data_IF_285528137832
#
_entry.id   IF_285528137832
#
_cell.length_a   1.000
_cell.length_b   1.000
_cell.length_c   1.000
_cell.angle_alpha   90.00
_cell.angle_beta   90.00
_cell.angle_gamma   90.00
#
_symmetry.space_group_name_H-M   'P 1'
#
loop_
_entity.id
_entity.type
_entity.pdbx_description
1 polymer ?
#
# COMPACT_ATOMS: atom_id res chain seq x y z
N UNK A 1 35.29 19.63 18.56
CA UNK A 1 34.25 20.13 16.93
C UNK A 1 33.23 18.96 17.33
N UNK A 2 32.08 19.74 17.55
CA UNK A 2 31.00 19.38 17.84
C UNK A 2 30.08 18.46 16.31
N UNK A 3 30.46 17.08 16.44
CA UNK A 3 29.59 16.16 15.53
C UNK A 3 28.24 16.12 15.73
N UNK A 4 27.09 16.96 15.24
CA UNK A 4 25.55 17.17 15.23
C UNK A 4 25.07 15.22 14.84
N UNK A 5 24.64 14.77 15.74
CA UNK A 5 23.95 13.61 15.94
C UNK A 5 22.69 13.85 14.74
N UNK A 6 22.99 13.91 13.07
CA UNK A 6 22.23 13.93 12.65
C UNK A 6 20.40 12.55 12.99
N UNK A 7 19.88 13.51 13.77
CA UNK A 7 18.63 13.00 13.42
C UNK A 7 18.32 12.46 12.16
N UNK A 8 18.06 10.54 11.66
CA UNK A 8 17.92 10.29 10.31
C UNK A 8 16.35 10.35 10.68
N UNK A 9 15.67 10.63 9.62
CA UNK A 9 14.46 10.95 8.98
C UNK A 9 13.79 9.40 7.98
N UNK A 10 12.84 9.05 7.68
CA UNK A 10 12.22 8.08 7.02
C UNK A 10 11.05 8.66 6.87
N UNK A 11 10.95 8.88 5.60
CA UNK A 11 9.69 9.64 5.09
C UNK A 11 9.52 8.30 4.14
N UNK A 12 7.79 8.12 5.25
CA UNK A 12 6.65 7.37 3.86
C UNK A 12 6.00 8.17 2.86
N UNK A 13 5.91 7.74 1.83
CA UNK A 13 5.10 7.78 0.86
C UNK A 13 3.70 6.96 0.51
N UNK A 14 2.68 7.16 1.01
CA UNK A 14 1.29 6.50 0.81
C UNK A 14 0.66 6.63 -0.44
N UNK A 15 0.20 5.88 -1.34
CA UNK A 15 -0.83 6.09 -2.64
C UNK A 15 -2.39 5.52 -2.02
N UNK A 16 -2.49 4.90 -1.39
CA UNK A 16 -3.55 4.23 -0.68
C UNK A 16 -3.62 3.86 1.03
N UNK A 17 -3.93 5.43 1.79
CA UNK A 17 -3.84 5.34 3.11
C UNK A 17 -4.49 4.35 4.02
N UNK A 18 -5.86 4.42 3.37
CA UNK A 18 -7.39 3.88 4.56
C UNK A 18 -7.32 4.43 5.54
N UNK A 19 -7.17 3.84 6.58
CA UNK A 19 -7.73 4.15 7.71
C UNK A 19 -6.12 3.97 8.68
N UNK A 20 -5.23 4.33 8.03
CA UNK A 20 -3.37 4.09 8.69
C UNK A 20 -3.31 2.99 9.21
N UNK A 21 -3.83 1.82 9.56
CA UNK A 21 -3.66 0.48 10.09
C UNK A 21 -2.16 -0.12 9.68
N UNK A 22 -1.82 0.14 8.44
CA UNK A 22 -0.06 0.06 8.28
C UNK A 22 0.57 0.39 8.88
N UNK A 23 0.26 1.37 8.92
CA UNK A 23 1.16 2.86 9.46
C UNK A 23 1.19 2.40 11.31
N UNK A 24 0.26 2.50 12.19
CA UNK A 24 0.16 2.39 13.14
C UNK A 24 0.73 1.04 13.57
N UNK A 25 0.98 0.06 12.65
CA UNK A 25 1.41 -1.25 12.76
C UNK A 25 2.99 -0.97 12.78
N UNK A 26 4.13 -0.06 11.37
CA UNK A 26 4.96 0.40 11.66
C UNK A 26 5.16 1.13 12.52
N UNK A 27 4.58 2.10 12.66
CA UNK A 27 5.00 2.69 14.28
C UNK A 27 5.52 1.36 15.34
N UNK A 28 4.84 0.59 15.71
CA UNK A 28 4.71 -0.09 16.89
C UNK A 28 6.35 -0.92 16.15
N UNK A 29 6.15 -1.86 15.66
CA UNK A 29 7.73 -2.42 14.93
C UNK A 29 9.02 -1.00 15.51
N UNK A 30 8.94 -0.14 14.93
CA UNK A 30 9.74 0.86 14.90
C UNK A 30 10.48 1.06 16.91
N UNK A 31 9.22 1.47 17.29
CA UNK A 31 9.41 1.58 18.65
C UNK A 31 9.96 0.57 19.40
N UNK A 32 9.53 -0.89 19.24
CA UNK A 32 9.83 -2.35 19.63
C UNK A 32 11.41 -2.80 19.12
N UNK A 33 11.78 -2.10 17.94
CA UNK A 33 13.49 -1.95 17.47
C UNK A 33 14.31 -0.79 18.72
N UNK A 34 13.69 0.05 18.78
CA UNK A 34 14.19 1.03 19.51
C UNK A 34 14.88 0.44 21.74
N UNK A 35 13.54 -0.44 21.68
CA UNK A 35 13.71 -1.27 23.17
C UNK A 35 15.18 -2.23 22.79
N UNK A 36 15.63 -2.96 22.17
CA UNK A 36 16.65 -4.03 21.56
C UNK A 36 17.84 -3.06 21.08
N UNK A 37 18.33 -1.85 21.27
CA UNK A 37 19.39 -1.30 20.15
C UNK A 37 19.84 0.55 21.40
N UNK A 38 19.09 0.95 22.04
CA UNK A 38 19.27 1.99 23.08
C UNK A 38 19.14 3.12 22.28
N UNK A 39 19.02 3.55 20.71
CA UNK A 39 19.29 4.28 19.53
C UNK A 39 18.00 5.40 20.02
N UNK A 40 18.33 6.91 19.20
CA UNK A 40 17.13 7.93 19.52
C UNK A 40 16.57 7.41 18.12
N UNK A 41 14.80 7.22 18.13
CA UNK A 41 13.76 6.89 17.23
C UNK A 41 13.86 8.03 16.12
N UNK A 42 13.82 7.89 14.56
CA UNK A 42 14.22 8.52 13.42
C UNK A 42 13.01 9.40 13.71
N UNK A 43 13.08 10.56 12.94
CA UNK A 43 11.62 11.55 12.82
C UNK A 43 11.05 10.60 11.80
N UNK A 44 9.68 10.43 11.55
CA UNK A 44 8.83 9.29 11.11
C UNK A 44 8.33 10.60 9.87
N UNK A 45 8.52 11.12 8.96
CA UNK A 45 7.03 11.62 7.90
C UNK A 45 6.52 10.36 7.18
N UNK A 46 5.08 10.81 7.22
CA UNK A 46 4.10 10.39 6.29
C UNK A 46 3.35 11.47 5.37
N UNK A 47 3.36 11.01 4.06
CA UNK A 47 2.74 11.82 3.03
C UNK A 47 1.56 10.86 2.15
N UNK A 48 0.49 11.55 2.54
CA UNK A 48 -0.61 10.63 2.21
C UNK A 48 -1.01 11.37 0.77
N UNK A 49 -1.23 10.74 -0.05
CA UNK A 49 -1.63 11.13 -1.70
C UNK A 49 -3.28 10.59 -1.65
N UNK A 50 -3.81 11.77 -1.74
CA UNK A 50 -5.35 11.48 -2.07
C UNK A 50 -5.95 12.29 -3.11
N UNK A 51 -7.04 11.19 -3.20
CA UNK A 51 -7.87 11.96 -4.26
C UNK A 51 -9.41 12.00 -3.29
N UNK A 52 -9.53 13.85 -3.54
CA UNK A 52 -11.02 14.17 -3.01
C UNK A 52 -11.85 13.16 -3.34
N UNK A 53 -12.06 12.53 -4.55
CA UNK A 53 -13.34 11.53 -4.94
C UNK A 53 -12.91 10.30 -4.06
N UNK A 54 -12.23 9.56 -4.00
CA UNK A 54 -11.81 8.84 -3.09
C UNK A 54 -11.81 9.00 -0.98
N UNK A 55 -11.32 10.40 -0.39
CA UNK A 55 -11.22 10.25 0.56
C UNK A 55 -12.44 11.13 1.16
N UNK A 56 -13.35 11.01 2.65
CA UNK A 56 -14.00 12.02 3.06
C UNK A 56 -12.81 12.58 4.03
N UNK A 57 -13.08 13.84 4.02
CA UNK A 57 -12.27 14.83 5.09
C UNK A 57 -12.20 14.64 6.23
N UNK A 58 -13.12 14.04 6.74
CA UNK A 58 -13.59 13.66 8.16
C UNK A 58 -12.48 12.28 8.58
N UNK A 59 -12.27 11.60 7.63
CA UNK A 59 -11.71 10.19 7.58
C UNK A 59 -10.02 10.14 7.83
N UNK A 60 -10.15 11.54 7.04
CA UNK A 60 -8.36 12.03 7.06
C UNK A 60 -8.36 12.56 7.91
N UNK A 61 -8.80 13.61 8.79
CA UNK A 61 -8.56 14.50 10.09
C UNK A 61 -8.81 13.14 10.88
N UNK A 62 -9.55 11.80 11.19
CA UNK A 62 -9.43 10.97 12.11
C UNK A 62 -8.48 10.05 12.05
N UNK A 63 -7.60 9.89 10.96
CA UNK A 63 -5.99 9.14 10.53
C UNK A 63 -5.30 9.80 11.28
N UNK A 64 -5.00 11.11 10.55
CA UNK A 64 -3.96 11.87 11.01
C UNK A 64 -4.15 12.05 12.40
N UNK A 65 -4.94 12.48 13.34
CA UNK A 65 -5.56 12.49 14.91
C UNK A 65 -5.15 11.25 14.97
N UNK A 66 -5.66 10.12 14.97
CA UNK A 66 -5.29 8.64 15.33
C UNK A 66 -3.94 8.38 15.17
N UNK A 67 -2.84 8.64 14.10
CA UNK A 67 -1.57 8.33 14.02
C UNK A 67 -0.61 8.99 14.64
N UNK A 68 -0.88 10.25 14.86
CA UNK A 68 -0.33 11.46 15.75
C UNK A 68 -0.19 11.28 17.09
N UNK A 69 -1.51 10.76 17.60
CA UNK A 69 -0.96 10.34 19.04
C UNK A 69 -0.86 8.82 19.32
N UNK A 70 -1.19 8.19 18.11
CA UNK A 70 -0.04 7.01 18.59
C UNK A 70 1.18 6.87 18.42
N UNK A 71 1.84 7.60 17.54
CA UNK A 71 3.14 7.97 17.64
C UNK A 71 3.54 8.78 18.89
N UNK A 72 2.94 9.79 19.05
CA UNK A 72 3.41 10.40 20.70
C UNK A 72 3.39 9.49 21.49
N UNK A 73 2.76 9.01 22.30
CA UNK A 73 2.69 7.93 22.79
C UNK A 73 3.50 6.42 22.82
N UNK A 74 4.25 6.31 21.46
CA UNK A 74 4.99 5.17 21.45
C UNK A 74 6.06 6.78 21.57
N UNK A 75 6.87 7.92 21.36
CA UNK A 75 7.68 8.71 21.82
C UNK A 75 7.96 8.58 20.20
N UNK A 76 7.88 8.46 19.09
CA UNK A 76 8.27 8.23 18.20
C UNK A 76 7.75 10.04 17.77
N UNK A 77 8.92 10.83 17.12
CA UNK A 77 8.68 12.26 16.24
C UNK A 77 7.95 12.23 14.85
N UNK A 78 6.43 12.36 14.78
CA UNK A 78 5.87 12.33 13.77
C UNK A 78 5.57 13.27 13.21
N UNK A 79 5.16 13.15 11.80
CA UNK A 79 4.68 14.41 10.87
C UNK A 79 4.10 13.67 9.80
N UNK A 80 3.14 14.34 9.78
CA UNK A 80 1.70 13.82 9.18
C UNK A 80 1.76 14.91 7.49
N UNK A 81 1.45 15.06 6.63
CA UNK A 81 1.37 15.29 5.09
C UNK A 81 0.42 14.72 4.32
N UNK A 82 -0.68 15.45 3.72
CA UNK A 82 -1.47 15.34 2.89
C UNK A 82 -1.68 15.48 1.53
N UNK A 83 -1.29 15.18 0.22
CA UNK A 83 -1.44 15.62 -0.98
C UNK A 83 -2.52 15.34 -1.94
N UNK A 84 -3.26 16.51 -2.39
CA UNK A 84 -4.15 15.95 -3.49
C UNK A 84 -3.77 15.62 -4.92
N UNK A 85 -4.10 14.08 -5.37
CA UNK A 85 -3.76 13.38 -6.70
C UNK A 85 -4.31 14.60 -7.57
N UNK A 86 -5.99 14.87 -6.96
CA UNK A 86 -6.56 15.89 -8.21
C UNK A 86 -6.24 17.13 -8.99
N UNK A 87 -5.58 17.75 -7.71
CA UNK A 87 -4.46 18.78 -8.12
C UNK A 87 -3.41 18.63 -8.21
N UNK A 88 -2.96 17.45 -8.33
CA UNK A 88 -1.42 16.78 -8.04
C UNK A 88 -0.84 17.71 -10.11
N UNK A 89 0.48 18.00 -10.48
CA UNK A 89 1.18 18.44 -11.29
C UNK A 89 2.31 17.56 -11.46
N UNK A 90 2.61 16.02 -12.24
CA UNK A 90 3.61 15.42 -12.51
C UNK A 90 5.35 16.72 -12.60
N UNK A 91 4.90 17.71 -13.11
CA UNK A 91 5.68 19.33 -13.16
C UNK A 91 6.27 19.85 -11.40
N UNK A 92 5.33 19.49 -11.17
CA UNK A 92 5.81 20.05 -9.46
C UNK A 92 6.79 19.04 -8.99
N UNK A 93 8.09 19.06 -8.09
CA UNK A 93 8.94 18.52 -7.80
C UNK A 93 8.06 18.27 -5.84
N UNK A 94 7.58 16.97 -5.56
CA UNK A 94 7.84 16.92 -3.79
C UNK A 94 9.39 17.02 -3.97
N UNK A 95 9.64 18.30 -3.10
CA UNK A 95 11.16 18.28 -2.90
C UNK A 95 11.24 17.35 -1.21
N UNK A 96 11.76 15.82 -1.51
CA UNK A 96 12.50 15.55 -0.36
C UNK A 96 13.76 16.27 -0.16
N UNK A 97 14.34 16.18 1.21
CA UNK A 97 14.96 16.72 1.55
C UNK A 97 16.52 15.62 1.60
N UNK A 98 17.83 16.26 0.89
CA UNK A 98 18.70 15.50 0.78
C UNK A 98 18.92 14.55 1.60
N UNK A 99 18.99 14.66 2.89
CA UNK A 99 18.95 13.52 4.39
C UNK A 99 17.84 12.34 4.70
N UNK A 100 16.68 12.42 3.92
CA UNK A 100 15.61 11.83 3.90
C UNK A 100 16.02 10.37 3.33
N UNK A 101 15.81 9.21 4.60
CA UNK A 101 15.55 8.09 3.58
C UNK A 101 13.96 7.37 3.30
N UNK A 102 13.39 7.95 1.72
CA UNK A 102 12.17 7.79 0.84
C UNK A 102 11.84 6.05 1.28
N UNK A 103 10.52 6.02 1.34
CA UNK A 103 9.94 4.36 1.11
C UNK A 103 8.71 4.53 0.86
N UNK A 104 8.24 4.08 -0.65
CA UNK A 104 6.36 4.50 -1.11
C UNK A 104 6.04 3.02 -0.93
N UNK A 105 4.62 3.19 -1.10
CA UNK A 105 3.75 2.31 -0.77
C UNK A 105 2.84 2.82 -1.78
N UNK A 106 2.52 1.71 -2.86
CA UNK A 106 1.82 2.28 -3.99
C UNK A 106 1.20 0.88 -4.46
N UNK A 107 -0.16 0.74 -4.68
CA UNK A 107 -0.98 0.14 -5.61
C UNK A 107 -0.59 0.21 -7.24
N UNK A 108 -0.39 -1.26 -7.42
CA UNK A 108 -0.34 -1.32 -9.35
C UNK A 108 -1.40 -1.78 -9.84
N UNK A 109 -2.78 -1.54 -9.34
CA UNK A 109 -3.93 -1.88 -10.02
C UNK A 109 -4.64 -0.74 -10.63
N UNK A 110 -5.22 -0.66 -12.18
CA UNK A 110 -6.20 0.16 -12.51
C UNK A 110 -6.97 0.95 -11.77
N UNK A 111 -7.02 2.38 -11.60
CA UNK A 111 -7.67 2.89 -11.15
C UNK A 111 -8.85 4.35 -12.04
N UNK A 112 -9.94 4.44 -11.82
CA UNK A 112 -10.60 5.65 -12.43
C UNK A 112 -10.38 6.71 -11.73
N UNK A 113 -9.78 7.12 -10.39
CA UNK A 113 -9.31 7.85 -9.94
C UNK A 113 -7.98 8.49 -9.76
N UNK A 114 -6.86 7.58 -9.90
CA UNK A 114 -5.45 7.69 -9.62
C UNK A 114 -4.88 8.22 -11.15
N UNK A 115 -3.58 8.90 -11.23
CA UNK A 115 -2.71 9.22 -12.71
C UNK A 115 -2.62 7.47 -13.15
N UNK A 116 -2.15 7.30 -14.27
CA UNK A 116 -1.80 5.94 -14.96
C UNK A 116 -0.13 6.11 -14.56
N UNK A 117 -0.41 4.84 -13.80
CA UNK A 117 0.77 4.13 -13.06
C UNK A 117 2.23 4.85 -13.66
N UNK A 118 2.97 4.88 -15.15
CA UNK A 118 3.48 5.48 -16.00
C UNK A 118 3.90 6.67 -15.20
N UNK A 119 3.03 7.95 -15.01
CA UNK A 119 3.22 8.87 -14.53
C UNK A 119 3.41 8.87 -12.99
N UNK A 120 2.58 7.76 -12.21
CA UNK A 120 2.63 7.95 -10.85
C UNK A 120 4.50 7.52 -11.10
N UNK A 121 4.81 6.06 -11.67
CA UNK A 121 6.23 6.00 -11.37
C UNK A 121 7.61 6.87 -11.80
N UNK A 122 7.01 7.79 -12.34
CA UNK A 122 8.08 8.80 -13.06
C UNK A 122 8.12 10.19 -11.65
N UNK A 123 7.33 10.04 -11.18
CA UNK A 123 7.41 11.49 -10.14
C UNK A 123 7.51 10.23 -8.89
N UNK A 124 7.60 8.97 -8.92
CA UNK A 124 8.54 8.22 -7.28
C UNK A 124 9.87 8.12 -7.82
N UNK A 125 10.30 8.41 -8.88
CA UNK A 125 11.53 8.38 -9.38
C UNK A 125 12.52 9.74 -8.82
N UNK A 126 11.82 10.59 -8.96
CA UNK A 126 12.18 11.91 -8.72
C UNK A 126 12.46 11.70 -7.49
N UNK A 127 11.65 11.50 -6.27
CA UNK A 127 12.19 11.16 -4.84
C UNK A 127 13.30 10.31 -4.85
N UNK A 128 14.46 9.47 -5.74
CA UNK A 128 14.92 8.74 -5.31
C UNK A 128 14.88 7.51 -4.49
N UNK A 129 13.72 6.89 -4.28
CA UNK A 129 13.12 5.75 -2.93
C UNK A 129 13.98 4.81 -2.85
N UNK A 130 14.32 4.78 -1.51
CA UNK A 130 15.33 3.66 -0.93
C UNK A 130 14.31 2.03 -1.69
N UNK A 131 12.99 2.37 -1.42
CA UNK A 131 12.63 0.92 -1.82
C UNK A 131 10.78 1.23 -1.99
N UNK A 132 10.16 0.63 -3.23
CA UNK A 132 9.39 1.03 -3.70
C UNK A 132 8.10 -0.63 -3.04
N UNK A 133 7.54 -0.26 -2.10
CA UNK A 133 6.41 -1.26 -1.96
C UNK A 133 5.10 -1.83 -3.46
N UNK A 134 5.14 -2.47 -4.21
CA UNK A 134 3.96 -2.40 -4.63
C UNK A 134 2.77 -3.53 -4.47
N UNK A 135 1.52 -3.00 -4.30
CA UNK A 135 0.89 -3.56 -3.81
C UNK A 135 -0.48 -4.38 -5.02
N UNK A 136 -0.67 -5.39 -5.28
CA UNK A 136 -1.29 -6.17 -6.24
C UNK A 136 -2.28 -6.40 -5.69
N UNK A 137 -3.83 -6.34 -6.14
CA UNK A 137 -4.84 -6.49 -5.23
C UNK A 137 -5.76 -7.72 -6.47
N UNK A 138 -5.41 -8.55 -6.78
CA UNK A 138 -5.69 -9.83 -7.17
C UNK A 138 -6.41 -9.68 -8.28
N UNK A 139 -8.08 -9.28 -8.33
CA UNK A 139 -8.74 -9.00 -9.40
C UNK A 139 -8.24 -8.27 -10.34
N UNK A 140 -7.59 -7.09 -10.67
CA UNK A 140 -6.90 -6.56 -11.50
C UNK A 140 -5.92 -6.90 -12.38
N UNK A 141 -6.46 -7.61 -13.39
CA UNK A 141 -5.92 -8.05 -15.12
C UNK A 141 -6.10 -7.28 -15.76
N UNK A 142 -5.10 -5.85 -15.52
CA UNK A 142 -5.27 -5.06 -16.65
C UNK A 142 -4.11 -5.39 -17.57
N UNK A 143 -3.21 -6.37 -17.84
CA UNK A 143 -3.52 -7.30 -18.73
C UNK A 143 -4.31 -7.96 -19.94
N UNK A 144 -5.14 -8.29 -19.73
CA UNK A 144 -5.96 -8.95 -20.05
C UNK A 144 -7.05 -7.97 -21.45
N UNK A 145 -7.74 -8.93 -22.00
CA UNK A 145 -9.05 -7.83 -22.70
C UNK A 145 -9.56 -7.46 -21.77
N UNK A 146 -10.44 -6.71 -22.12
CA UNK A 146 -11.60 -6.13 -21.16
C UNK A 146 -12.67 -6.69 -20.57
N UNK A 147 -13.14 -7.75 -21.40
CA UNK A 147 -14.50 -8.97 -21.11
C UNK A 147 -13.47 -10.03 -20.09
N UNK A 148 -12.15 -10.16 -20.41
CA UNK A 148 -11.55 -11.37 -19.35
C UNK A 148 -11.24 -10.45 -17.97
N UNK A 149 -10.72 -9.11 -17.68
CA UNK A 149 -10.35 -8.55 -16.80
C UNK A 149 -12.20 -7.97 -16.31
N UNK A 150 -12.81 -8.04 -16.47
CA UNK A 150 -14.16 -7.43 -16.34
C UNK A 150 -14.72 -8.57 -15.16
N UNK A 151 -14.69 -10.00 -16.16
CA UNK A 151 -14.67 -11.13 -15.02
C UNK A 151 -14.11 -11.49 -13.63
N UNK A 152 -12.47 -11.49 -14.20
CA UNK A 152 -11.62 -11.28 -13.16
C UNK A 152 -12.34 -10.41 -11.66
N UNK A 153 -12.67 -9.10 -12.19
CA UNK A 153 -12.72 -8.07 -10.96
C UNK A 153 -13.58 -9.20 -10.21
N UNK A 154 -14.60 -9.78 -10.44
CA UNK A 154 -15.24 -10.51 -9.76
C UNK A 154 -14.91 -11.77 -9.14
N UNK A 155 -13.84 -12.07 -9.33
CA UNK A 155 -12.89 -12.76 -8.39
C UNK A 155 -12.38 -12.45 -7.10
N UNK A 156 -12.84 -10.87 -6.89
CA UNK A 156 -12.56 -10.56 -5.46
C UNK A 156 -13.98 -10.69 -4.56
N UNK A 157 -15.42 -11.15 -5.07
CA UNK A 157 -15.98 -11.85 -4.62
C UNK A 157 -15.67 -12.81 -4.09
N UNK A 158 -14.78 -13.48 -3.97
CA UNK A 158 -13.96 -14.82 -3.25
C UNK A 158 -13.59 -14.62 -1.94
N UNK A 159 -13.74 -13.19 -1.68
CA UNK A 159 -13.16 -12.32 -0.20
C UNK A 159 -14.83 -12.88 0.45
N UNK A 160 -15.82 -12.69 -0.58
CA UNK A 160 -17.51 -12.94 0.47
C UNK A 160 -17.25 -14.08 1.16
N UNK A 161 -16.56 -15.42 0.51
CA UNK A 161 -16.59 -16.91 1.21
C UNK A 161 -15.66 -16.99 2.60
N UNK A 162 -14.63 -16.04 2.54
CA UNK A 162 -13.75 -15.47 3.33
C UNK A 162 -14.23 -15.64 4.67
N UNK A 163 -15.37 -14.34 4.39
CA UNK A 163 -15.81 -13.45 5.43
C UNK A 163 -16.72 -14.54 6.19
N UNK A 164 -17.65 -15.26 5.42
CA UNK A 164 -18.54 -16.05 6.39
C UNK A 164 -17.38 -17.16 6.92
N UNK A 165 -16.48 -17.86 6.41
CA UNK A 165 -15.57 -18.40 6.85
C UNK A 165 -14.92 -18.20 8.42
N UNK A 166 -14.43 -16.87 8.39
CA UNK A 166 -13.61 -15.80 9.66
C UNK A 166 -15.19 -15.98 10.77
N UNK A 167 -16.72 -16.29 10.30
CA UNK A 167 -17.84 -16.18 11.23
C UNK A 167 -18.18 -14.47 11.61
N UNK A 168 -17.88 -13.79 10.47
CA UNK A 168 -18.19 -11.82 10.02
C UNK A 168 -19.60 -12.30 9.88
N UNK A 169 -20.43 -11.29 10.85
CA UNK A 169 -22.05 -11.31 11.18
C UNK A 169 -22.77 -10.71 9.70
N UNK A 170 -23.88 -11.01 9.26
CA UNK A 170 -24.39 -10.61 7.77
C UNK A 170 -24.60 -8.95 7.44
N UNK A 171 -24.74 -8.41 8.64
CA UNK A 171 -24.69 -7.03 8.60
C UNK A 171 -23.59 -5.86 8.38
N UNK A 172 -22.20 -6.49 9.12
CA UNK A 172 -20.69 -6.59 8.69
C UNK A 172 -20.53 -6.94 7.33
N UNK A 173 -20.70 -8.05 6.90
CA UNK A 173 -20.36 -8.89 5.53
C UNK A 173 -20.77 -7.75 4.31
N UNK A 174 -22.52 -6.92 4.68
CA UNK A 174 -23.00 -6.39 4.00
C UNK A 174 -21.88 -4.99 3.97
N UNK A 175 -22.00 -4.67 4.59
CA UNK A 175 -21.52 -3.37 4.98
C UNK A 175 -19.62 -3.55 3.95
N UNK A 176 -19.35 -4.24 4.46
CA UNK A 176 -17.48 -4.64 3.82
C UNK A 176 -18.09 -4.98 2.58
N UNK A 177 -18.95 -5.68 1.84
CA UNK A 177 -19.28 -6.03 0.17
C UNK A 177 -19.58 -4.36 -0.13
N UNK A 178 -20.66 -3.69 0.02
CA UNK A 178 -20.95 -2.61 -0.53
C UNK A 178 -19.98 -1.43 -0.22
N UNK A 179 -18.99 -1.20 0.73
CA UNK A 179 -18.27 -0.09 0.34
C UNK A 179 -16.70 -0.34 1.00
N UNK A 180 -16.16 -1.66 0.82
CA UNK A 180 -15.22 -1.67 0.16
C UNK A 180 -15.00 -2.64 -0.83
N UNK A 181 -15.66 -3.53 -1.41
CA UNK A 181 -15.89 -4.37 -2.74
C UNK A 181 -16.12 -4.41 -3.58
N UNK A 182 -17.57 -3.95 -3.56
CA UNK A 182 -17.84 -2.87 -4.71
C UNK A 182 -17.09 -1.65 -5.28
N UNK A 183 -16.98 -0.67 -4.62
CA UNK A 183 -15.95 0.32 -4.80
C UNK A 183 -14.77 0.10 -5.71
N UNK A 184 -14.61 -0.92 -5.29
CA UNK A 184 -13.12 -1.43 -5.45
C UNK A 184 -13.43 -1.78 -6.94
N UNK A 185 -13.86 -2.73 -6.91
CA UNK A 185 -14.21 -3.56 -8.62
C UNK A 185 -14.48 -2.27 -9.41
N UNK A 186 -15.51 -1.49 -9.18
CA UNK A 186 -16.25 -0.03 -9.70
C UNK A 186 -15.07 0.27 -10.50
N UNK A 187 -13.59 0.87 -9.22
CA UNK A 187 -12.88 1.52 -9.97
C UNK A 187 -11.86 0.58 -10.64
N UNK A 188 -12.02 -0.43 -10.58
CA UNK A 188 -10.76 -1.17 -11.54
C UNK A 188 -10.94 -1.39 -13.01
N UNK A 189 -13.09 -1.50 -12.48
CA UNK A 189 -13.70 -1.68 -14.13
C UNK A 189 -13.10 -0.49 -15.30
N UNK A 190 -13.73 0.86 -14.53
CA UNK A 190 -13.77 2.12 -14.96
C UNK A 190 -12.31 2.58 -15.44
N UNK A 191 -11.45 1.96 -14.50
CA UNK A 191 -9.98 2.58 -14.74
C UNK A 191 -9.72 1.74 -15.85
N UNK A 192 -9.40 0.24 -15.75
CA UNK A 192 -9.14 -0.24 -17.21
C UNK A 192 -9.94 0.22 -18.28
N UNK A 193 -11.64 0.16 -18.46
CA UNK A 193 -11.98 0.88 -19.50
C UNK A 193 -11.22 2.39 -20.01
N UNK A 194 -10.95 3.37 -18.82
CA UNK A 194 -10.38 4.38 -19.24
C UNK A 194 -8.75 3.84 -20.22
N UNK A 195 -8.09 3.49 -19.33
CA UNK A 195 -6.69 2.63 -19.71
C UNK A 195 -6.74 2.06 -21.22
N UNK A 196 -7.07 2.50 -22.47
CA UNK A 196 -6.69 2.22 -23.70
C UNK A 196 -6.12 1.47 -24.13
N UNK A 197 -4.95 0.96 -23.13
CA UNK A 197 -4.00 -0.48 -23.93
C UNK A 197 -4.22 -1.09 -22.64
N UNK A 198 -4.20 -2.51 -22.41
CA UNK A 198 -3.81 -3.35 -21.52
C UNK A 198 -2.26 -3.07 -21.44
N UNK A 199 -1.92 -3.49 -19.54
CA UNK A 199 -0.69 -2.82 -19.50
C UNK A 199 -0.42 -3.66 -18.28
N UNK A 200 0.68 -4.88 -18.26
CA UNK A 200 1.17 -5.69 -17.31
C UNK A 200 2.33 -4.49 -16.49
N UNK A 201 1.53 -4.15 -15.12
CA UNK A 201 2.13 -3.46 -13.97
C UNK A 201 3.83 -3.63 -13.70
N UNK A 202 4.00 -4.98 -13.64
CA UNK A 202 5.79 -5.13 -13.70
C UNK A 202 6.14 -4.93 -14.85
N UNK A 203 6.22 -4.96 -15.67
CA UNK A 203 6.68 -4.76 -17.06
C UNK A 203 6.59 -3.51 -17.43
N UNK A 204 5.58 -2.59 -16.67
CA UNK A 204 5.67 -1.16 -16.67
C UNK A 204 6.79 -0.72 -15.59
N UNK A 205 7.00 -1.58 -14.31
CA UNK A 205 8.22 -0.93 -13.71
C UNK A 205 9.20 -1.33 -14.26
N UNK A 206 9.71 -2.24 -14.70
CA UNK A 206 10.59 -2.87 -15.42
C UNK A 206 10.99 -1.53 -16.79
N UNK A 207 10.63 -1.55 -17.35
CA UNK A 207 10.45 -0.13 -18.44
C UNK A 207 10.83 1.19 -17.81
N UNK A 208 10.54 1.80 -16.71
CA UNK A 208 10.38 2.55 -16.14
C UNK A 208 12.07 2.88 -15.29
N UNK A 209 12.57 1.36 -15.22
CA UNK A 209 13.95 1.52 -15.16
C UNK A 209 13.83 0.67 -13.45
N UNK A 210 12.88 0.76 -13.00
CA UNK A 210 12.92 -0.26 -11.58
C UNK A 210 13.28 -1.57 -11.67
N UNK A 211 13.60 -1.99 -10.73
CA UNK A 211 14.44 -3.27 -10.12
C UNK A 211 13.67 -4.11 -9.22
N UNK A 212 13.14 -5.77 -9.52
CA UNK A 212 12.01 -6.08 -8.04
C UNK A 212 13.50 -6.86 -7.03
N UNK A 213 12.96 -6.31 -5.58
CA UNK A 213 14.13 -6.70 -4.91
C UNK A 213 13.62 -8.07 -3.77
N UNK A 214 14.68 -9.18 -3.60
CA UNK A 214 13.76 -9.98 -2.69
C UNK A 214 13.10 -10.04 -1.96
N UNK A 215 12.30 -10.20 -1.25
CA UNK A 215 11.17 -10.24 0.04
C UNK A 215 12.38 -11.08 1.14
N UNK A 216 12.52 -10.11 2.40
CA UNK A 216 13.37 -11.36 3.60
C UNK A 216 12.54 -12.27 3.41
N UNK A 217 13.38 -13.65 4.29
CA UNK A 217 12.49 -14.13 4.72
C UNK A 217 12.29 -14.42 5.96
N UNK A 218 12.53 -13.11 6.98
CA UNK A 218 11.35 -12.29 7.95
C UNK A 218 10.04 -11.95 7.75
N UNK A 219 10.28 -11.54 6.46
CA UNK A 219 8.60 -10.78 6.13
C UNK A 219 7.40 -12.38 5.51
N UNK A 220 8.08 -13.66 5.15
CA UNK A 220 7.89 -14.12 4.84
C UNK A 220 7.41 -15.20 6.07
N UNK A 221 8.14 -15.62 6.57
CA UNK A 221 7.77 -16.02 8.08
C UNK A 221 7.17 -15.06 8.80
N UNK A 222 6.78 -13.86 8.84
CA UNK A 222 5.80 -12.85 9.33
C UNK A 222 4.65 -13.18 9.11
N UNK A 223 4.57 -13.03 7.75
CA UNK A 223 3.18 -13.45 7.17
C UNK A 223 2.50 -15.18 7.66
N UNK A 224 3.21 -16.02 7.63
CA UNK A 224 3.20 -17.19 8.33
C UNK A 224 2.50 -17.38 9.50
N UNK A 225 3.26 -16.25 10.79
CA UNK A 225 3.17 -16.52 12.12
C UNK A 225 1.52 -15.84 11.99
N UNK A 226 1.34 -14.64 11.14
CA UNK A 226 0.34 -14.04 11.23
C UNK A 226 -1.08 -14.87 10.92
N UNK A 227 -1.04 -15.47 10.04
CA UNK A 227 -2.04 -16.55 9.04
C UNK A 227 -2.61 -17.61 10.45
N UNK A 228 -1.35 -18.36 11.47
CA UNK A 228 -1.44 -19.08 12.35
C UNK A 228 -1.85 -18.91 13.33
N UNK A 229 -2.29 -16.92 13.85
CA UNK A 229 -2.81 -16.46 14.56
C UNK A 229 -4.56 -16.11 14.37
N UNK A 230 -4.52 -15.92 12.78
CA UNK A 230 -6.24 -15.72 12.22
C UNK A 230 -6.89 -17.08 12.56
N UNK A 231 -6.35 -18.23 12.42
CA UNK A 231 -7.19 -19.46 12.84
C UNK A 231 -8.35 -19.88 11.72
N UNK A 232 -8.49 -18.60 11.01
CA UNK A 232 -9.71 -19.03 9.94
C UNK A 232 -8.76 -20.05 8.86
N UNK A 233 -9.67 -21.22 8.24
CA UNK A 233 -8.91 -22.20 7.30
C UNK A 233 -9.28 -21.47 6.16
N UNK A 234 -8.01 -21.92 4.85
CA UNK A 234 -8.56 -21.55 3.73
C UNK A 234 -7.71 -19.97 3.21
N UNK A 235 -6.78 -19.23 4.22
CA UNK A 235 -6.18 -18.87 4.33
C UNK A 235 -4.60 -19.20 4.06
N UNK A 236 -3.86 -18.99 3.27
CA UNK A 236 -2.34 -19.16 2.90
C UNK A 236 -1.29 -17.99 2.06
N UNK A 237 0.00 -18.39 2.28
CA UNK A 237 0.59 -17.57 1.73
C UNK A 237 2.08 -18.23 0.55
N UNK A 238 2.16 -18.00 -0.36
CA UNK A 238 3.39 -18.30 -1.18
C UNK A 238 3.82 -17.14 -1.31
N UNK A 239 5.40 -17.69 -1.74
CA UNK A 239 6.70 -16.89 -2.48
C UNK A 239 6.47 -16.97 -3.68
N UNK A 240 5.93 -16.02 -4.62
CA UNK A 240 6.40 -16.23 -6.17
C UNK A 240 7.18 -15.17 -6.73
N UNK A 241 8.42 -15.70 -7.05
CA UNK A 241 9.41 -15.69 -7.39
C UNK A 241 10.10 -13.98 -6.21
N UNK A 242 9.83 -12.54 -6.57
CA UNK A 242 10.10 -11.76 -5.84
C UNK A 242 8.84 -11.19 -4.70
N UNK A 243 7.92 -11.99 -5.05
CA UNK A 243 6.36 -11.40 -4.22
C UNK A 243 6.22 -12.54 -3.54
N UNK A 244 5.41 -12.38 -2.44
CA UNK A 244 4.72 -12.58 -1.36
C UNK A 244 3.48 -12.34 -1.79
N UNK A 245 2.52 -13.53 -1.71
CA UNK A 245 1.12 -13.36 -2.35
C UNK A 245 -0.01 -14.43 -1.07
N UNK A 246 -0.68 -13.62 -0.55
CA UNK A 246 -2.22 -13.96 0.19
C UNK A 246 -3.29 -14.92 -0.37
N UNK A 247 -3.67 -15.89 -0.58
CA UNK A 247 -4.66 -16.37 -1.10
C UNK A 247 -5.72 -16.80 -0.25
N UNK A 248 -7.10 -16.80 -0.62
CA UNK A 248 -7.95 -17.67 0.19
C UNK A 248 -8.21 -19.00 -1.18
N UNK A 249 -8.54 -20.06 -0.57
CA UNK A 249 -8.76 -20.82 -1.30
C UNK A 249 -7.32 -21.23 -2.43
N UNK A 250 -8.28 -21.17 -3.86
CA UNK A 250 -7.31 -21.30 -4.85
C UNK A 250 -7.09 -19.28 -5.47
N UNK A 251 -8.28 -18.42 -4.62
CA UNK A 251 -7.98 -17.03 -5.23
C UNK A 251 -6.88 -16.24 -4.57
N UNK A 252 -6.10 -15.88 -5.14
CA UNK A 252 -5.23 -14.59 -4.95
C UNK A 252 -6.23 -13.32 -4.67
N UNK A 253 -5.64 -12.81 -3.13
CA UNK A 253 -6.46 -11.74 -2.56
C UNK A 253 -5.24 -10.17 -2.86
N UNK A 254 -4.15 -10.63 -2.61
CA UNK A 254 -3.11 -9.45 -2.43
C UNK A 254 -1.71 -10.50 -3.05
N UNK A 255 -0.99 -9.62 -3.63
CA UNK A 255 0.48 -9.98 -4.10
C UNK A 255 1.35 -8.46 -3.72
N UNK A 256 2.07 -8.59 -3.04
CA UNK A 256 3.44 -7.87 -2.78
C UNK A 256 4.45 -8.04 -2.93
N UNK A 257 5.53 -6.77 -3.62
CA UNK A 257 6.67 -7.08 -3.98
C UNK A 257 7.52 -5.88 -4.09
N UNK A 258 8.76 -5.93 -3.72
CA UNK A 258 9.72 -4.60 -3.49
C UNK A 258 10.39 -4.45 -4.57
N UNK A 259 10.63 -2.79 -5.07
CA UNK A 259 11.46 -2.19 -5.85
C UNK A 259 12.38 -1.34 -5.68
N UNK A 260 13.48 -1.64 -6.02
CA UNK A 260 14.26 -0.54 -5.88
C UNK A 260 14.07 0.53 -7.71
N UNK A 261 14.73 1.54 -7.72
CA UNK A 261 14.91 2.58 -8.66
C UNK A 261 17.00 2.27 -8.98
#
# INVERSE_FOLDING_TARGET
EIGGMATSCIHVIDFDLGVGGQWASFLQELAHRRGAGGMALPLLKLTAFMSTASHHPLELHLTQDNLSQFAAELRIPFEFNAVSLDAFNPAESISSSGDEVVAVSLPVGCSARAPPLPAILRLVKQLCPKVVVAIDHGGDRADLPFSQHFLNCFQSCVFLDSLDAAGIDADSACKIERFLIQPRVEDAVIGRHKAQKAIAWRSVFAATGFKPVQLSNLAEAQADCLLKRVQVRGFHVEKRGAALTLYWQRGELVSISSWRC
#
